data_IF_746058529098
#
_entry.id   IF_746058529098
#
_cell.length_a   1.000
_cell.length_b   1.000
_cell.length_c   1.000
_cell.angle_alpha   90.00
_cell.angle_beta   90.00
_cell.angle_gamma   90.00
#
_symmetry.space_group_name_H-M   'P 1'
#
loop_
_entity.id
_entity.type
_entity.pdbx_description
1 polymer ?
#
# COMPACT_ATOMS: atom_id res chain seq x y z
N UNK A 1 7.77 11.87 -15.95
CA UNK A 1 7.43 10.60 -16.09
C UNK A 1 6.63 10.32 -17.23
N UNK A 2 7.16 9.06 -17.82
CA UNK A 2 6.31 8.53 -19.24
C UNK A 2 5.12 8.33 -18.55
N UNK A 3 3.91 8.86 -19.81
CA UNK A 3 2.05 8.20 -19.25
C UNK A 3 2.54 6.70 -18.75
N UNK A 4 1.82 6.63 -18.27
CA UNK A 4 1.55 4.87 -17.94
C UNK A 4 0.79 4.37 -18.52
N UNK A 5 0.40 3.25 -19.70
CA UNK A 5 -0.34 2.38 -20.06
C UNK A 5 -1.47 2.07 -19.20
N UNK A 6 -2.68 1.55 -19.42
CA UNK A 6 -3.86 1.15 -18.82
C UNK A 6 -3.25 0.26 -17.98
N UNK A 7 -2.78 -0.71 -18.53
CA UNK A 7 -1.91 -2.31 -17.94
C UNK A 7 -0.88 -1.91 -16.24
N UNK A 8 -0.21 -0.91 -16.80
CA UNK A 8 0.66 -0.46 -15.88
C UNK A 8 -0.15 0.45 -14.67
N UNK A 9 -1.37 1.27 -14.50
CA UNK A 9 -1.86 2.08 -13.94
C UNK A 9 -2.83 0.56 -13.17
N UNK A 10 -3.43 -0.23 -13.50
CA UNK A 10 -4.18 -1.42 -13.21
C UNK A 10 -2.85 -2.04 -12.36
N UNK A 11 -1.66 -2.59 -12.66
CA UNK A 11 -0.44 -3.16 -12.04
C UNK A 11 -0.46 -2.59 -10.65
N UNK A 12 -0.19 -1.15 -10.74
CA UNK A 12 -0.16 -0.25 -9.71
C UNK A 12 -1.58 0.13 -8.70
N UNK A 13 -2.58 0.19 -9.02
CA UNK A 13 -3.57 -0.56 -8.17
C UNK A 13 -3.62 -1.62 -7.78
N UNK A 14 -2.98 -2.81 -7.94
CA UNK A 14 -3.03 -4.07 -7.45
C UNK A 14 -2.15 -4.35 -6.18
N UNK A 15 -0.99 -3.63 -6.91
CA UNK A 15 0.03 -3.71 -5.83
C UNK A 15 0.02 -2.37 -4.44
N UNK A 16 -0.79 -1.38 -5.07
CA UNK A 16 -1.43 -1.05 -3.44
C UNK A 16 -2.58 -1.95 -2.52
N UNK A 17 -3.49 -2.60 -3.62
CA UNK A 17 -4.59 -2.93 -2.72
C UNK A 17 -4.08 -4.45 -2.07
N UNK A 18 -2.87 -4.87 -3.10
CA UNK A 18 -2.01 -6.35 -1.92
C UNK A 18 -1.61 -5.52 -0.66
N UNK A 19 -0.95 -4.74 -1.25
CA UNK A 19 0.46 -3.88 0.22
C UNK A 19 -0.93 -3.86 1.77
N UNK A 20 -2.03 -3.08 1.01
CA UNK A 20 -2.93 -2.69 2.27
C UNK A 20 -3.63 -4.18 2.45
N UNK A 21 -3.90 -4.99 1.80
CA UNK A 21 -4.56 -6.36 2.68
C UNK A 21 -3.33 -7.18 3.28
N UNK A 22 -2.04 -7.26 3.42
CA UNK A 22 -1.07 -7.71 3.80
C UNK A 22 -0.87 -6.98 4.83
N UNK A 23 -0.87 -5.59 4.78
CA UNK A 23 -0.75 -4.59 6.14
C UNK A 23 -2.23 -5.34 7.23
N UNK A 24 -3.50 -5.05 6.52
CA UNK A 24 -4.68 -5.13 7.48
C UNK A 24 -4.47 -7.18 8.08
N UNK A 25 -3.93 -7.68 7.83
CA UNK A 25 -3.84 -9.12 7.49
C UNK A 25 -2.76 -9.47 9.20
N UNK A 26 -1.23 -8.15 8.72
CA UNK A 26 -0.28 -8.36 9.59
C UNK A 26 -1.35 -7.72 10.93
N UNK A 27 -1.91 -6.66 11.18
CA UNK A 27 -2.42 -6.07 11.85
C UNK A 27 -3.35 -6.96 12.95
N UNK A 28 -4.22 -7.93 11.85
CA UNK A 28 -5.26 -9.04 12.31
C UNK A 28 -4.22 -10.42 13.39
N UNK A 29 -3.19 -10.34 12.84
CA UNK A 29 -2.34 -11.74 13.29
C UNK A 29 -1.89 -10.75 14.54
N UNK A 30 -1.21 -10.02 14.46
CA UNK A 30 -0.38 -9.16 15.55
C UNK A 30 -1.28 -9.13 16.82
N UNK A 31 -2.30 -9.41 17.09
CA UNK A 31 -3.22 -9.57 18.30
C UNK A 31 -2.94 -10.58 18.87
N UNK A 32 -2.48 -11.78 18.41
CA UNK A 32 -2.24 -13.35 18.58
C UNK A 32 -0.60 -13.36 18.96
N UNK A 33 -0.14 -12.50 18.83
CA UNK A 33 1.10 -12.77 19.13
C UNK A 33 1.44 -12.19 20.55
N UNK A 34 1.97 -13.26 21.00
CA UNK A 34 2.74 -13.29 22.84
C UNK A 34 3.83 -12.92 22.78
N UNK A 35 4.87 -13.33 22.32
CA UNK A 35 6.16 -13.46 22.27
C UNK A 35 6.33 -11.89 22.03
N UNK A 36 6.99 -11.41 22.64
CA UNK A 36 7.51 -9.62 22.48
C UNK A 36 8.57 -9.37 21.69
N UNK A 37 9.54 -10.24 21.21
CA UNK A 37 10.08 -9.92 20.31
C UNK A 37 8.93 -10.23 19.09
N UNK A 38 8.43 -10.96 18.98
CA UNK A 38 8.10 -11.39 17.82
C UNK A 38 6.77 -10.12 17.50
N UNK A 39 6.48 -9.40 18.63
CA UNK A 39 5.46 -8.76 18.48
C UNK A 39 6.00 -7.56 18.20
N UNK A 40 7.27 -6.71 18.62
CA UNK A 40 7.75 -6.36 18.21
C UNK A 40 8.55 -6.03 16.96
N UNK A 41 8.62 -6.67 16.23
CA UNK A 41 9.19 -7.19 14.82
C UNK A 41 7.79 -6.90 13.85
N UNK A 42 6.80 -7.68 14.14
CA UNK A 42 5.34 -7.68 14.05
C UNK A 42 5.08 -5.86 13.68
N UNK A 43 4.98 -5.75 14.86
CA UNK A 43 4.27 -3.81 14.60
C UNK A 43 5.78 -2.90 13.83
N UNK A 44 6.66 -3.27 13.78
CA UNK A 44 7.74 -2.54 13.16
C UNK A 44 7.53 -2.69 11.01
N UNK A 45 7.24 -4.38 11.12
CA UNK A 45 6.68 -4.59 10.13
C UNK A 45 5.45 -4.00 9.55
N UNK A 46 4.37 -3.52 10.57
CA UNK A 46 3.05 -3.06 9.92
C UNK A 46 3.28 -1.59 10.00
N UNK A 47 4.59 -1.04 10.25
CA UNK A 47 5.03 0.50 10.54
C UNK A 47 5.70 0.46 8.82
N UNK A 48 6.47 -0.64 8.54
CA UNK A 48 7.02 -0.18 7.48
C UNK A 48 5.80 -0.46 6.09
N UNK A 49 4.90 -1.31 6.80
CA UNK A 49 3.85 -1.36 5.47
C UNK A 49 2.85 -0.18 4.78
N UNK A 50 2.78 0.59 6.45
CA UNK A 50 1.94 1.97 6.45
C UNK A 50 2.79 2.81 5.43
N UNK A 51 4.03 3.15 5.78
CA UNK A 51 4.99 4.09 4.99
C UNK A 51 4.95 3.56 3.22
N UNK A 52 4.97 2.25 3.15
CA UNK A 52 4.90 1.86 1.66
C UNK A 52 3.37 2.24 1.02
N UNK A 53 2.50 2.38 1.11
CA UNK A 53 1.17 2.79 1.57
C UNK A 53 0.99 4.02 1.27
N UNK A 54 1.47 4.85 1.42
CA UNK A 54 1.84 6.44 2.26
C UNK A 54 2.62 6.92 0.55
N UNK A 55 3.58 6.42 0.23
CA UNK A 55 4.82 6.66 -1.00
C UNK A 55 4.07 6.35 -1.67
N UNK A 56 3.38 5.07 -2.12
CA UNK A 56 2.45 4.91 -3.19
C UNK A 56 1.56 5.72 -3.40
N UNK A 57 0.75 6.12 -2.79
CA UNK A 57 -0.46 7.00 -2.49
C UNK A 57 0.17 8.14 -3.18
N UNK A 58 1.40 8.37 -2.41
CA UNK A 58 1.93 9.66 -2.72
C UNK A 58 2.40 9.92 -4.04
N UNK A 59 3.06 8.78 -4.78
CA UNK A 59 3.17 8.99 -6.39
C UNK A 59 2.32 8.89 -6.77
N UNK A 60 1.05 8.28 -6.49
CA UNK A 60 -0.47 8.08 -7.55
C UNK A 60 -0.23 9.75 -7.91
N UNK A 61 -0.71 10.29 -6.55
CA UNK A 61 -1.05 11.83 -6.44
C UNK A 61 -0.03 12.50 -7.55
N UNK A 62 1.23 12.99 -6.83
CA UNK A 62 2.25 13.87 -7.69
C UNK A 62 2.61 13.64 -8.70
N UNK A 63 2.14 12.15 -9.41
CA UNK A 63 2.14 12.15 -10.81
C UNK A 63 1.24 12.26 -11.94
N UNK A 64 -0.11 12.76 -11.38
CA UNK A 64 -1.76 12.75 -11.69
C UNK A 64 -1.68 11.30 -12.58
N UNK A 65 -1.66 10.04 -11.50
CA UNK A 65 -1.70 8.91 -12.72
C UNK A 65 -2.94 8.50 -12.65
N UNK A 66 -3.74 9.01 -11.66
CA UNK A 66 -5.78 9.53 -11.84
C UNK A 66 -6.00 10.76 -12.59
N UNK A 67 -6.06 10.92 -13.53
CA UNK A 67 -6.33 11.82 -14.12
C UNK A 67 -8.49 11.60 -14.13
N UNK A 68 -8.77 12.04 -13.01
CA UNK A 68 -10.50 12.06 -13.17
C UNK A 68 -11.15 13.11 -14.53
N UNK A 69 -10.35 12.44 -15.66
CA UNK A 69 -10.80 13.17 -16.74
C UNK A 69 -12.90 12.62 -16.29
N UNK A 70 -13.72 14.02 -16.25
CA UNK A 70 -14.90 14.08 -15.62
C UNK A 70 -15.23 13.78 -16.80
N UNK A 71 -16.15 12.63 -16.99
CA UNK A 71 -16.86 12.23 -18.29
C UNK A 71 -17.98 13.53 -18.36
N UNK A 72 -18.37 14.12 -19.27
CA UNK A 72 -18.62 15.20 -20.10
C UNK A 72 -20.14 14.33 -20.91
#
# INVERSE_FOLDING_TARGET
>A
MRELTPSEIISLRDLLQMEVIGMMTAQAMDRFIKDPELKNLSESGIQAAKARIAELQRFIRENNIVSVEEVH
#
